data_IF_695529727491
#
_entry.id   IF_695529727491
#
_cell.length_a   1.000
_cell.length_b   1.000
_cell.length_c   1.000
_cell.angle_alpha   90.00
_cell.angle_beta   90.00
_cell.angle_gamma   90.00
#
_symmetry.space_group_name_H-M   'P 1'
#
loop_
_entity.id
_entity.type
_entity.pdbx_description
1 polymer ?
#
# COMPACT_ATOMS: atom_id res chain seq x y z
N UNK A 1 21.18 -25.23 -25.04
CA UNK A 1 21.94 -25.51 -23.75
C UNK A 1 20.64 -25.23 -22.84
N UNK A 2 20.05 -26.46 -22.55
CA UNK A 2 18.81 -26.35 -21.35
C UNK A 2 18.98 -25.72 -20.36
N UNK A 3 20.07 -25.52 -19.48
CA UNK A 3 20.46 -24.67 -18.24
C UNK A 3 19.86 -22.93 -18.90
N UNK A 4 20.79 -22.95 -19.77
CA UNK A 4 20.40 -22.03 -20.27
C UNK A 4 18.84 -21.03 -20.43
N UNK A 5 18.17 -21.78 -21.28
CA UNK A 5 17.25 -21.70 -21.49
C UNK A 5 15.99 -21.88 -20.49
N UNK A 6 16.03 -22.47 -19.17
CA UNK A 6 15.63 -22.44 -17.72
C UNK A 6 15.91 -21.04 -17.25
N UNK A 7 17.25 -20.63 -17.24
CA UNK A 7 17.55 -19.97 -16.48
C UNK A 7 16.66 -18.10 -17.20
N UNK A 8 16.56 -18.16 -18.56
CA UNK A 8 15.65 -17.22 -19.30
C UNK A 8 14.27 -17.16 -18.90
N UNK A 9 13.71 -18.46 -19.37
CA UNK A 9 12.31 -18.36 -18.87
C UNK A 9 12.15 -18.24 -17.38
N UNK A 10 13.42 -18.67 -16.61
CA UNK A 10 12.94 -18.29 -15.12
C UNK A 10 12.91 -16.80 -15.11
N UNK A 11 13.74 -16.11 -15.63
CA UNK A 11 13.80 -14.30 -15.16
C UNK A 11 12.19 -13.78 -15.90
N UNK A 12 12.03 -13.98 -16.81
CA UNK A 12 10.89 -13.81 -17.26
C UNK A 12 9.42 -14.08 -16.83
N UNK A 13 9.33 -15.23 -16.00
CA UNK A 13 8.35 -15.36 -14.92
C UNK A 13 8.59 -14.87 -13.95
N UNK A 14 9.95 -14.08 -13.31
CA UNK A 14 10.28 -13.36 -12.02
C UNK A 14 9.62 -11.51 -12.78
N UNK A 15 9.31 -11.53 -14.06
CA UNK A 15 9.54 -9.69 -14.03
C UNK A 15 7.52 -9.97 -14.57
N UNK A 16 6.98 -11.55 -14.93
CA UNK A 16 5.75 -11.06 -14.92
C UNK A 16 4.89 -11.25 -13.39
N UNK A 17 5.58 -12.14 -12.43
CA UNK A 17 5.65 -11.85 -11.03
C UNK A 17 5.34 -10.80 -10.57
N UNK A 18 6.44 -10.23 -10.50
CA UNK A 18 6.15 -8.47 -10.06
C UNK A 18 5.28 -7.73 -10.14
N UNK A 19 5.42 -7.54 -11.42
CA UNK A 19 4.13 -6.50 -11.83
C UNK A 19 2.37 -7.08 -11.69
N UNK A 20 2.25 -8.87 -11.40
CA UNK A 20 1.11 -9.51 -10.65
C UNK A 20 1.30 -9.04 -9.56
N UNK A 21 2.27 -9.01 -8.89
CA UNK A 21 2.39 -8.78 -7.43
C UNK A 21 2.13 -7.21 -6.80
N UNK A 22 2.72 -6.51 -7.92
CA UNK A 22 2.25 -5.25 -7.44
C UNK A 22 0.87 -4.37 -7.72
N UNK A 23 0.23 -4.99 -8.76
CA UNK A 23 -1.64 -4.82 -8.85
C UNK A 23 -2.34 -5.27 -7.86
N UNK A 24 -1.96 -6.84 -7.48
CA UNK A 24 -2.36 -7.34 -6.32
C UNK A 24 -2.12 -6.79 -4.94
N UNK A 25 -1.26 -6.48 -4.65
CA UNK A 25 -0.48 -5.23 -3.54
C UNK A 25 -1.33 -3.78 -3.48
N UNK A 26 -1.29 -2.90 -5.09
CA UNK A 26 -2.07 -2.21 -4.72
C UNK A 26 -3.94 -2.30 -4.54
N UNK A 27 -4.31 -3.37 -5.15
CA UNK A 27 -6.07 -3.64 -4.66
C UNK A 27 -5.90 -3.58 -2.98
N UNK A 28 -5.00 -4.53 -2.54
CA UNK A 28 -4.63 -4.82 -1.15
C UNK A 28 -4.93 -4.06 -0.61
N UNK A 29 -3.72 -2.75 -0.86
CA UNK A 29 -3.58 -1.98 0.35
C UNK A 29 -4.75 -0.74 -0.39
N UNK A 30 -5.46 -0.66 -1.46
CA UNK A 30 -6.55 0.00 -1.66
C UNK A 30 -7.86 -0.14 -0.53
N UNK A 31 -8.27 -1.91 -0.57
CA UNK A 31 -9.34 -2.22 -0.23
C UNK A 31 -8.78 -1.94 1.51
N UNK A 32 -8.16 -2.05 2.37
CA UNK A 32 -7.55 -1.94 3.48
C UNK A 32 -7.69 -0.34 3.53
N UNK A 33 -7.19 0.46 2.94
CA UNK A 33 -7.10 2.07 3.34
C UNK A 33 -8.38 2.33 3.38
N UNK A 34 -9.63 1.99 2.14
CA UNK A 34 -10.84 2.25 2.08
C UNK A 34 -11.48 1.60 3.88
N UNK A 35 -10.92 0.15 4.18
CA UNK A 35 -12.02 -0.05 5.67
C UNK A 35 -11.29 0.88 6.68
N UNK A 36 -9.98 1.00 6.56
CA UNK A 36 -9.71 1.81 7.64
C UNK A 36 -9.91 2.97 7.89
N UNK A 37 -10.20 3.96 6.57
CA UNK A 37 -10.78 5.14 6.81
C UNK A 37 -12.53 5.03 7.01
N UNK A 38 -12.99 4.19 6.64
CA UNK A 38 -14.66 3.69 7.47
C UNK A 38 -14.67 3.62 9.10
N UNK A 39 -13.65 3.33 9.19
CA UNK A 39 -13.17 2.81 10.88
C UNK A 39 -13.15 4.20 11.41
N UNK A 40 -11.82 4.88 10.68
CA UNK A 40 -11.96 6.52 11.68
C UNK A 40 -13.26 7.00 11.49
N UNK A 41 -13.77 7.33 10.13
CA UNK A 41 -14.66 7.91 10.27
C UNK A 41 -16.25 7.78 11.34
N UNK A 42 -16.29 6.26 11.63
CA UNK A 42 -17.20 5.32 12.53
C UNK A 42 -16.79 6.43 14.45
N UNK A 43 -15.09 5.75 14.30
CA UNK A 43 -14.95 6.18 15.49
C UNK A 43 -14.62 7.60 15.55
N UNK A 44 -13.75 8.41 15.02
CA UNK A 44 -13.33 9.28 15.00
C UNK A 44 -11.86 9.53 15.66
N UNK A 45 -11.26 8.24 15.84
CA UNK A 45 -9.90 8.04 16.42
C UNK A 45 -9.12 7.62 15.38
N UNK A 46 -7.87 8.15 15.57
CA UNK A 46 -6.93 8.05 14.09
C UNK A 46 -6.58 6.67 14.17
N UNK A 47 -5.90 6.11 13.19
CA UNK A 47 -5.51 4.58 13.16
C UNK A 47 -3.99 4.75 12.68
N UNK A 48 -3.29 4.10 13.23
CA UNK A 48 -1.66 4.11 12.76
C UNK A 48 -1.48 2.52 12.01
N UNK A 49 -0.93 2.84 10.37
CA UNK A 49 -0.79 1.25 10.16
C UNK A 49 0.48 0.90 9.84
N UNK A 50 0.71 -0.58 9.84
CA UNK A 50 2.02 -0.98 9.80
C UNK A 50 2.85 -0.06 9.24
N UNK A 51 4.44 -0.47 9.79
CA UNK A 51 5.43 0.56 8.97
C UNK A 51 5.46 -0.37 7.16
N UNK A 52 5.72 0.33 6.16
CA UNK A 52 5.66 0.54 4.67
C UNK A 52 6.78 1.08 4.66
N UNK A 53 6.98 0.43 3.01
CA UNK A 53 7.47 1.17 1.83
C UNK A 53 7.16 2.06 1.20
N UNK A 54 7.68 3.04 1.09
CA UNK A 54 7.21 4.59 0.55
C UNK A 54 6.35 4.50 -0.92
N UNK A 55 6.41 3.46 -1.52
CA UNK A 55 5.96 3.21 -2.70
C UNK A 55 4.27 2.74 -1.94
N UNK A 56 4.10 2.09 -1.23
CA UNK A 56 3.00 0.95 -0.05
C UNK A 56 2.29 2.11 0.36
N UNK A 57 3.51 3.64 1.17
CA UNK A 57 2.48 4.51 1.26
C UNK A 57 1.80 5.35 0.69
N UNK A 58 2.63 5.49 -0.45
CA UNK A 58 2.02 6.70 -1.51
C UNK A 58 0.59 6.09 -1.90
N UNK A 59 0.56 4.33 -2.10
CA UNK A 59 -0.60 4.03 -2.71
C UNK A 59 -2.15 3.95 -1.75
N UNK A 60 -1.58 3.85 -0.03
CA UNK A 60 -2.92 4.81 0.36
C UNK A 60 -3.45 5.91 0.24
N UNK A 61 -2.14 7.02 0.16
CA UNK A 61 -1.79 8.47 0.62
C UNK A 61 -3.45 8.60 -0.83
N UNK A 62 -2.97 8.18 -2.11
CA UNK A 62 -3.90 7.76 -3.33
C UNK A 62 -5.03 7.24 -3.29
N UNK A 63 -5.10 6.76 -2.90
CA UNK A 63 -6.49 5.36 -2.71
C UNK A 63 -7.30 6.29 -1.60
N UNK A 64 -6.79 7.84 -0.59
CA UNK A 64 -7.92 7.83 0.15
C UNK A 64 -7.69 9.53 -0.22
N UNK A 65 -6.98 9.88 -1.05
CA UNK A 65 -6.76 11.28 -1.43
C UNK A 65 -8.73 11.82 -1.56
N UNK A 66 -9.31 11.19 -2.77
CA UNK A 66 -10.96 11.84 -3.04
C UNK A 66 -11.70 11.82 -1.65
N UNK A 67 -11.31 11.22 -0.71
CA UNK A 67 -11.80 10.97 0.32
C UNK A 67 -11.68 12.11 1.18
N UNK A 68 -13.24 13.22 1.18
CA UNK A 68 -12.64 14.57 1.69
C UNK A 68 -13.28 14.13 3.90
N UNK A 69 -13.61 13.61 4.17
CA UNK A 69 -13.84 13.41 5.70
C UNK A 69 -12.82 12.79 6.41
N UNK A 70 -11.52 12.06 5.80
CA UNK A 70 -10.55 11.69 6.34
C UNK A 70 -9.11 12.42 5.70
N UNK A 71 -7.81 12.57 6.07
CA UNK A 71 -6.62 12.90 6.01
C UNK A 71 -5.58 12.01 6.41
N UNK A 72 -4.61 11.99 5.44
CA UNK A 72 -3.54 11.01 5.26
C UNK A 72 -2.14 11.82 5.46
N UNK A 73 -1.25 11.03 6.53
CA UNK A 73 0.31 11.15 6.77
C UNK A 73 0.88 10.01 7.23
N UNK A 74 2.26 10.48 6.33
CA UNK A 74 3.25 9.63 6.82
C UNK A 74 3.61 10.28 7.99
N UNK A 75 4.13 9.34 8.93
CA UNK A 75 5.17 9.45 10.30
C UNK A 75 6.50 8.74 10.72
N UNK A 76 6.97 8.79 11.04
CA UNK A 76 7.99 7.53 12.01
C UNK A 76 9.43 8.27 10.96
N UNK A 77 10.73 7.57 11.14
CA UNK A 77 11.56 7.37 10.47
C UNK A 77 11.74 6.22 9.57
N UNK A 78 12.28 6.06 8.07
CA UNK A 78 12.61 5.27 8.08
C UNK A 78 13.48 3.83 8.99
N UNK A 79 13.44 2.51 8.36
CA UNK A 79 12.38 2.09 7.86
C UNK A 79 10.85 1.22 8.92
N UNK A 80 10.94 2.44 9.65
CA UNK A 80 9.80 1.79 10.48
C UNK A 80 8.44 3.33 10.36
N UNK A 81 8.76 4.12 9.11
CA UNK A 81 7.52 4.88 8.69
C UNK A 81 6.30 4.35 7.98
N UNK A 82 5.55 4.51 8.80
CA UNK A 82 3.80 4.02 8.44
C UNK A 82 3.18 5.30 8.20
N UNK A 83 1.79 5.10 7.72
CA UNK A 83 0.98 5.80 7.46
C UNK A 83 -0.30 5.84 8.63
N UNK A 84 -0.71 7.32 8.63
CA UNK A 84 -1.85 7.36 9.70
C UNK A 84 -2.78 8.01 9.11
N UNK A 85 -4.19 7.83 9.45
CA UNK A 85 -5.59 7.96 8.94
C UNK A 85 -6.51 8.69 9.79
N UNK A 86 -6.82 9.85 9.84
CA UNK A 86 -7.42 10.74 11.05
C UNK A 86 -8.74 11.40 10.12
N UNK A 87 -9.41 11.80 11.31
CA UNK A 87 -10.46 12.48 10.22
C UNK A 87 -9.75 13.89 10.03
N UNK A 88 -10.55 14.21 9.48
CA UNK A 88 -10.57 15.93 8.40
C UNK A 88 -11.22 16.71 9.45
N UNK A 89 -10.86 16.91 10.49
CA UNK A 89 -11.22 18.11 10.94
C UNK A 89 -10.32 18.92 11.80
#
# INVERSE_FOLDING_TARGET
>A
NLAANKNFRHHYFVLLDVEDYRQRRRQTLESLAHRLADKVKRTGEEIRLEPMSAGDRRMIHLALQSDGAVSTESDGEAPYRCVVIRTKQ
#
